data_IF_239089022981
#
_entry.id   IF_239089022981
#
_cell.length_a   1.000
_cell.length_b   1.000
_cell.length_c   1.000
_cell.angle_alpha   90.00
_cell.angle_beta   90.00
_cell.angle_gamma   90.00
#
_symmetry.space_group_name_H-M   'P 1'
#
loop_
_entity.id
_entity.type
_entity.pdbx_description
1 polymer ?
#
# COMPACT_ATOMS: atom_id res chain seq x y z
N UNK A 1 11.40 -0.94 8.67
CA UNK A 1 10.18 -0.44 8.57
C UNK A 1 9.47 -1.51 9.60
N UNK A 2 8.34 -1.23 10.24
CA UNK A 2 7.89 -1.90 11.83
C UNK A 2 7.65 -3.05 11.31
N UNK A 3 7.56 -4.36 11.89
CA UNK A 3 5.99 -5.21 11.85
C UNK A 3 4.99 -4.41 11.98
N UNK A 4 4.49 -3.76 12.41
CA UNK A 4 3.62 -3.03 12.82
C UNK A 4 2.84 -2.09 11.44
N UNK A 5 3.67 -1.38 10.94
CA UNK A 5 3.51 -0.51 9.60
C UNK A 5 3.48 -2.03 8.21
N UNK A 6 4.35 -2.66 8.27
CA UNK A 6 3.94 -3.80 7.28
C UNK A 6 2.48 -4.43 7.47
N UNK A 7 2.06 -4.88 8.92
CA UNK A 7 0.91 -5.38 8.83
C UNK A 7 -0.29 -4.12 8.22
N UNK A 8 -0.12 -2.79 9.02
CA UNK A 8 -0.76 -2.20 8.49
C UNK A 8 -0.88 -1.62 6.97
N UNK A 9 0.32 -1.43 6.03
CA UNK A 9 0.28 -1.99 4.84
C UNK A 9 -0.48 -2.83 4.06
N UNK A 10 -0.50 -3.99 4.85
CA UNK A 10 -0.54 -5.43 4.24
C UNK A 10 -2.74 -4.83 4.01
N UNK A 11 -3.61 -4.58 4.93
CA UNK A 11 -4.46 -4.40 5.69
C UNK A 11 -5.09 -2.88 4.72
N UNK A 12 -4.33 -2.02 5.03
CA UNK A 12 -4.91 -1.20 4.26
C UNK A 12 -5.18 -1.47 2.41
N UNK A 13 -4.21 -1.84 2.07
CA UNK A 13 -4.01 -2.60 0.37
C UNK A 13 -5.51 -3.42 0.62
N UNK A 14 -5.59 -4.43 1.53
CA UNK A 14 -6.28 -5.37 0.90
C UNK A 14 -8.24 -4.63 1.44
N UNK A 15 -8.10 -3.52 2.18
CA UNK A 15 -9.51 -3.14 2.38
C UNK A 15 -9.66 -2.06 1.26
N UNK A 16 -8.59 -1.35 0.64
CA UNK A 16 -8.58 -0.83 -0.46
C UNK A 16 -9.37 -1.43 -2.15
N UNK A 17 -8.61 -3.27 -1.44
CA UNK A 17 -9.13 -4.03 -3.27
C UNK A 17 -10.50 -4.36 -2.82
N UNK A 18 -10.78 -4.15 -1.73
CA UNK A 18 -12.24 -4.52 -1.21
C UNK A 18 -13.34 -3.37 -1.61
N UNK A 19 -12.63 -2.44 -2.16
CA UNK A 19 -13.31 -0.97 -1.79
C UNK A 19 -13.66 -0.81 -3.58
N UNK A 20 -12.25 -1.05 -3.89
CA UNK A 20 -12.36 -0.78 -5.64
C UNK A 20 -13.17 -2.36 -6.34
N UNK A 21 -12.85 -3.46 -5.80
CA UNK A 21 -13.73 -3.99 -6.13
C UNK A 21 -15.45 -4.32 -6.45
N UNK A 22 -16.01 -3.93 -4.85
CA UNK A 22 -17.17 -3.65 -5.00
C UNK A 22 -18.12 -1.99 -5.37
N UNK A 23 -17.26 -1.25 -5.21
CA UNK A 23 -17.09 -0.28 -6.08
C UNK A 23 -17.82 -0.38 -7.01
N UNK A 24 -18.78 -0.70 -7.30
CA UNK A 24 -19.68 -0.53 -8.78
C UNK A 24 -19.80 0.82 -9.20
N UNK A 25 -19.64 1.32 -10.55
CA UNK A 25 -19.05 1.72 -11.58
C UNK A 25 -19.64 3.51 -11.33
N UNK A 26 -20.79 3.33 -10.26
CA UNK A 26 -21.51 4.73 -9.80
C UNK A 26 -20.96 4.90 -8.54
N UNK A 27 -19.60 4.41 -8.08
CA UNK A 27 -18.90 5.07 -7.03
C UNK A 27 -18.30 6.17 -7.12
N UNK A 28 -18.64 7.89 -6.24
CA UNK A 28 -18.23 8.99 -6.37
C UNK A 28 -16.72 8.96 -6.72
N UNK A 29 -16.35 9.70 -7.25
CA UNK A 29 -14.90 9.85 -7.66
C UNK A 29 -14.20 10.45 -6.83
N UNK A 30 -14.82 11.33 -5.49
CA UNK A 30 -13.93 11.56 -4.57
C UNK A 30 -13.58 10.27 -3.78
N UNK A 31 -14.47 9.15 -3.57
CA UNK A 31 -14.04 7.90 -2.81
C UNK A 31 -12.77 7.32 -3.88
N UNK A 32 -13.50 7.33 -5.21
CA UNK A 32 -12.33 6.11 -6.04
C UNK A 32 -11.09 6.91 -6.03
N UNK A 33 -10.79 7.84 -6.19
CA UNK A 33 -9.38 8.53 -6.07
C UNK A 33 -8.64 8.23 -4.96
N UNK A 34 -9.14 8.24 -3.66
CA UNK A 34 -8.19 7.71 -2.66
C UNK A 34 -8.11 6.76 -2.24
N UNK A 35 -8.73 5.87 -2.84
CA UNK A 35 -8.88 4.02 -3.17
C UNK A 35 -7.56 3.75 -4.18
N UNK A 36 -7.76 4.34 -5.25
CA UNK A 36 -6.93 3.83 -6.43
C UNK A 36 -5.78 4.35 -5.85
N UNK A 37 -4.89 5.58 -4.96
CA UNK A 37 -3.90 6.15 -4.29
C UNK A 37 -3.36 5.47 -3.20
N UNK A 38 -4.33 4.33 -2.28
CA UNK A 38 -3.95 3.29 -1.51
C UNK A 38 -3.44 2.16 -2.67
N UNK A 39 -4.41 1.93 -3.02
CA UNK A 39 -4.53 0.39 -4.18
C UNK A 39 -2.98 0.50 -4.86
N UNK A 40 -2.81 1.62 -5.33
CA UNK A 40 -1.49 1.15 -6.43
C UNK A 40 0.01 1.98 -5.40
N UNK A 41 -0.25 2.79 -4.61
CA UNK A 41 0.96 3.94 -3.71
C UNK A 41 1.24 2.68 -2.92
N UNK A 42 0.48 1.69 -2.06
CA UNK A 42 0.43 1.01 -0.59
C UNK A 42 1.99 -0.07 -1.52
N UNK A 43 1.73 -0.71 -2.53
CA UNK A 43 2.63 -1.60 -2.77
C UNK A 43 3.88 -1.47 -3.24
N UNK A 44 3.83 0.39 -3.73
CA UNK A 44 5.09 0.93 -3.94
C UNK A 44 5.91 1.46 -3.16
N UNK A 45 5.02 1.92 -1.65
CA UNK A 45 5.56 2.39 -0.83
C UNK A 45 6.55 1.06 0.06
N UNK A 46 5.95 -0.23 -0.13
CA UNK A 46 6.25 -1.54 0.55
C UNK A 46 7.44 -1.61 -0.09
N UNK A 47 7.66 -1.58 -1.54
CA UNK A 47 8.79 -1.87 -2.52
C UNK A 47 10.00 -1.13 -2.15
N UNK A 48 9.45 0.27 -2.18
CA UNK A 48 10.45 1.26 -1.68
C UNK A 48 11.14 0.72 -0.10
N UNK A 49 10.45 0.44 0.19
CA UNK A 49 10.76 0.39 2.01
C UNK A 49 11.50 -1.08 2.42
N UNK A 50 11.62 -1.93 1.09
CA UNK A 50 12.26 -3.20 1.60
C UNK A 50 13.60 -2.97 0.48
N UNK A 51 13.45 -2.26 -0.35
CA UNK A 51 14.75 -2.02 -1.20
C UNK A 51 15.49 -1.15 -0.05
N UNK A 52 15.10 -0.25 0.39
CA UNK A 52 15.91 0.59 1.82
C UNK A 52 16.85 -0.09 2.71
N UNK A 53 15.64 -1.00 3.48
CA UNK A 53 16.13 -2.02 4.47
C UNK A 53 17.41 -3.27 3.70
N UNK A 54 17.13 -3.66 2.50
CA UNK A 54 18.37 -4.07 1.89
C UNK A 54 19.50 -3.61 1.72
N UNK A 55 19.44 -2.29 0.93
CA UNK A 55 20.61 -1.63 0.83
C UNK A 55 20.67 -1.18 2.26
N UNK A 56 20.52 -1.01 3.37
CA UNK A 56 21.02 -0.72 4.68
C UNK A 56 22.06 -1.89 5.34
N UNK A 57 21.23 -3.22 4.92
CA UNK A 57 22.11 -4.42 5.22
C UNK A 57 23.13 -4.48 4.76
N UNK A 58 23.45 -4.22 3.50
CA UNK A 58 24.69 -4.40 2.47
C UNK A 58 25.84 -3.44 3.25
N UNK A 59 25.40 -2.26 3.40
CA UNK A 59 26.42 -1.16 4.13
C UNK A 59 26.99 -1.17 5.16
N UNK A 60 26.50 -2.28 6.42
CA UNK A 60 26.88 -3.00 7.85
C UNK A 60 27.56 -4.40 7.22
N UNK A 61 27.91 -4.97 6.54
CA UNK A 61 29.13 -6.15 5.98
C UNK A 61 30.45 -5.75 5.67
#
# INVERSE_FOLDING_TARGET
MNRTEYFLAIITFLLASVVYVIGDGNTPPIIVLPVLVLLYGTPVYLLIAIISDLSENSDQQ
#
